data_IF_412517050550
#
_entry.id   IF_412517050550
#
_cell.length_a   1.000
_cell.length_b   1.000
_cell.length_c   1.000
_cell.angle_alpha   90.00
_cell.angle_beta   90.00
_cell.angle_gamma   90.00
#
_symmetry.space_group_name_H-M   'P 1'
#
loop_
_entity.id
_entity.type
_entity.pdbx_description
1 polymer ?
#
# COMPACT_ATOMS: atom_id res chain seq x y z
N UNK A 1 8.68 10.38 1.44
CA UNK A 1 9.42 9.96 2.50
C UNK A 1 10.32 8.56 1.92
N UNK A 2 9.81 7.49 1.48
CA UNK A 2 10.49 6.58 1.29
C UNK A 2 11.52 6.76 -0.60
N UNK A 3 10.75 7.66 -1.03
CA UNK A 3 12.02 8.10 -2.46
C UNK A 3 13.09 9.35 -1.74
N UNK A 4 12.82 9.79 -0.47
CA UNK A 4 14.08 10.72 0.13
C UNK A 4 14.97 9.52 1.06
N UNK A 5 14.28 8.57 1.07
CA UNK A 5 15.58 7.54 1.97
C UNK A 5 15.96 6.59 1.18
N UNK A 6 16.03 6.82 -0.52
CA UNK A 6 16.35 6.00 -1.46
C UNK A 6 16.44 4.57 -1.35
N UNK A 7 15.24 4.50 -0.56
CA UNK A 7 14.73 2.88 -0.37
C UNK A 7 13.94 2.45 -1.77
N UNK A 8 13.55 3.34 -2.21
CA UNK A 8 12.34 2.95 -3.38
C UNK A 8 12.11 4.61 -3.95
N UNK A 9 12.27 4.02 -5.63
CA UNK A 9 11.66 5.38 -6.80
C UNK A 9 10.36 4.65 -7.04
N UNK A 10 9.27 5.27 -6.92
CA UNK A 10 8.00 5.18 -7.85
C UNK A 10 6.51 5.97 -6.82
N UNK A 11 5.78 5.97 -7.85
CA UNK A 11 4.47 7.13 -7.58
C UNK A 11 3.38 6.10 -7.72
N UNK A 12 2.35 6.56 -6.33
CA UNK A 12 0.92 5.80 -6.34
C UNK A 12 0.56 5.94 -7.37
N UNK A 13 -0.07 5.38 -7.78
CA UNK A 13 -0.91 5.11 -9.51
C UNK A 13 -2.38 5.38 -9.30
N UNK A 14 -2.53 4.27 -8.33
CA UNK A 14 -4.07 4.06 -7.53
C UNK A 14 -4.09 3.57 -6.39
N UNK A 15 -5.18 4.17 -5.35
CA UNK A 15 -5.51 4.12 -4.23
C UNK A 15 -6.66 3.44 -4.13
N UNK A 16 -7.21 2.13 -3.32
CA UNK A 16 -8.40 1.79 -2.38
C UNK A 16 -8.35 1.13 -1.58
N UNK A 17 -9.35 2.05 -0.43
CA UNK A 17 -9.61 1.16 0.30
C UNK A 17 -10.68 0.44 0.79
N UNK A 18 -11.09 -0.33 1.44
CA UNK A 18 -12.62 -1.03 1.85
C UNK A 18 -11.64 -0.89 3.71
N UNK A 19 -13.39 -1.02 4.18
CA UNK A 19 -13.74 -1.13 5.45
C UNK A 19 -14.57 -2.68 5.24
N UNK A 20 -13.86 -3.63 6.31
CA UNK A 20 -14.51 -4.90 6.21
C UNK A 20 -15.14 -4.70 8.01
N UNK A 21 -16.44 -5.04 8.41
CA UNK A 21 -16.86 -4.94 9.18
C UNK A 21 -17.56 -3.67 9.72
N UNK A 22 -18.52 -3.86 10.73
CA UNK A 22 -19.04 -2.58 11.46
C UNK A 22 -18.55 -2.49 12.96
N UNK A 23 -18.44 -1.30 13.76
CA UNK A 23 -18.48 -1.15 15.22
C UNK A 23 -16.71 -0.88 15.20
N UNK A 24 -16.06 -1.48 16.51
CA UNK A 24 -15.25 -1.26 17.09
C UNK A 24 -14.06 -1.97 16.91
N UNK A 25 -14.51 -3.38 16.12
CA UNK A 25 -13.84 -4.18 15.35
C UNK A 25 -13.76 -4.30 13.83
N UNK A 26 -13.91 -3.24 13.20
CA UNK A 26 -13.86 -2.85 12.10
C UNK A 26 -12.53 -2.67 11.44
N UNK A 27 -12.37 -3.69 10.28
CA UNK A 27 -10.58 -4.17 9.79
C UNK A 27 -11.07 -3.13 8.45
N UNK A 28 -10.11 -1.83 8.57
CA UNK A 28 -9.63 -1.31 7.05
C UNK A 28 -8.72 -1.84 6.21
N UNK A 29 -8.65 -2.53 5.08
CA UNK A 29 -8.36 -3.26 3.94
C UNK A 29 -8.01 -2.02 2.97
N UNK A 30 -6.34 -1.61 2.47
CA UNK A 30 -5.95 -0.97 1.75
C UNK A 30 -5.55 -1.59 0.31
N UNK A 31 -5.53 -0.94 -0.71
CA UNK A 31 -4.80 -1.68 -1.97
C UNK A 31 -3.91 -0.39 -2.12
N UNK A 32 -2.82 -0.77 -2.76
CA UNK A 32 -2.24 0.31 -3.35
C UNK A 32 -0.99 -0.18 -4.47
N UNK A 33 -1.56 0.98 -6.04
CA UNK A 33 -0.44 0.54 -7.03
C UNK A 33 0.53 1.62 -7.03
N UNK A 34 1.83 0.92 -7.62
CA UNK A 34 2.66 2.04 -7.54
C UNK A 34 3.24 1.56 -8.42
N UNK A 35 3.51 2.39 -9.73
CA UNK A 35 4.71 2.98 -10.31
C UNK A 35 5.59 2.73 -10.51
N UNK A 36 6.44 1.93 -10.98
CA UNK A 36 7.64 2.28 -10.65
C UNK A 36 8.65 2.62 -11.71
N UNK A 37 7.71 3.26 -12.83
CA UNK A 37 8.84 3.86 -14.07
C UNK A 37 8.75 2.82 -15.19
N UNK A 38 8.69 3.30 -16.25
CA UNK A 38 8.88 2.04 -17.47
C UNK A 38 7.26 1.42 -17.92
N UNK A 39 7.09 0.10 -17.43
CA UNK A 39 5.49 -0.56 -18.41
C UNK A 39 5.39 -1.76 -16.50
N UNK A 40 5.98 -1.39 -15.30
CA UNK A 40 6.28 -2.05 -14.38
C UNK A 40 5.27 -1.39 -13.82
N UNK A 41 4.01 -1.80 -13.05
CA UNK A 41 3.31 -1.59 -11.53
C UNK A 41 3.61 -2.91 -10.90
N UNK A 42 3.57 -2.70 -10.06
CA UNK A 42 3.45 -3.55 -8.59
C UNK A 42 1.83 -3.19 -7.45
N UNK A 43 1.36 -3.97 -6.98
CA UNK A 43 0.05 -4.09 -6.15
C UNK A 43 0.66 -4.33 -4.88
N UNK A 44 0.25 -3.64 -3.37
CA UNK A 44 0.53 -3.84 -2.38
C UNK A 44 -1.12 -4.28 -1.52
N UNK A 45 -0.88 -4.49 -0.40
CA UNK A 45 -1.92 -5.23 0.03
C UNK A 45 -2.06 -4.91 1.69
N UNK A 46 -2.61 -4.20 2.28
CA UNK A 46 -2.22 -3.78 3.83
C UNK A 46 -3.81 -3.89 4.58
N UNK A 47 -3.85 -4.91 5.94
CA UNK A 47 -5.07 -4.71 6.43
C UNK A 47 -4.82 -4.55 7.91
N UNK A 48 -5.54 -3.13 8.49
CA UNK A 48 -5.41 -3.00 9.71
C UNK A 48 -7.00 -2.19 10.35
N UNK A 49 -6.98 -2.38 11.81
CA UNK A 49 -8.46 -1.67 12.24
C UNK A 49 -7.86 -0.40 11.92
N UNK A 50 -6.59 0.33 11.45
CA UNK A 50 -6.51 1.99 11.31
C UNK A 50 -6.51 2.03 10.00
N UNK A 51 -7.04 2.15 9.11
CA UNK A 51 -7.00 2.93 8.01
C UNK A 51 -5.57 3.46 7.24
N UNK A 52 -4.94 4.42 8.32
CA UNK A 52 -3.92 4.84 8.01
C UNK A 52 -2.78 3.79 8.09
N UNK A 53 -2.88 2.88 9.23
CA UNK A 53 -1.83 1.69 9.43
C UNK A 53 -2.52 0.46 8.28
N UNK A 54 -3.45 0.27 7.54
CA UNK A 54 -3.86 -0.56 6.50
C UNK A 54 -2.44 0.36 5.22
N UNK A 55 -2.58 1.37 5.11
CA UNK A 55 -2.06 1.91 4.08
C UNK A 55 -0.46 1.86 3.77
N UNK A 56 -0.45 2.41 5.04
CA UNK A 56 1.52 2.28 5.20
C UNK A 56 1.57 0.39 5.36
N UNK A 57 0.91 -0.46 5.82
CA UNK A 57 1.00 -2.00 5.04
C UNK A 57 1.27 -2.48 3.57
N UNK A 58 0.09 -1.86 3.11
CA UNK A 58 -0.15 -2.25 1.91
C UNK A 58 1.29 -1.10 0.80
N UNK A 59 1.51 -0.22 1.15
CA UNK A 59 2.74 0.91 0.46
C UNK A 59 4.29 -0.54 0.82
N UNK A 60 4.36 -0.84 2.32
CA UNK A 60 5.45 -2.09 2.26
C UNK A 60 5.44 -3.10 1.69
N UNK A 61 4.16 -4.08 1.44
CA UNK A 61 3.75 -4.89 0.84
C UNK A 61 3.84 -4.73 -0.80
N UNK A 62 3.72 -3.59 -1.60
CA UNK A 62 4.38 -3.28 -2.85
C UNK A 62 5.50 -3.51 -3.07
N UNK A 63 6.40 -2.46 -1.95
CA UNK A 63 7.84 -2.62 -1.91
C UNK A 63 8.60 -3.81 -1.83
N UNK A 64 8.19 -4.61 -1.03
CA UNK A 64 8.74 -6.33 -0.82
C UNK A 64 8.40 -7.27 -2.17
N UNK A 65 7.18 -7.27 -2.35
CA UNK A 65 7.19 -7.49 -3.70
C UNK A 65 7.82 -7.69 -4.84
N UNK A 66 8.22 -6.53 -5.08
CA UNK A 66 9.13 -5.77 -6.23
C UNK A 66 10.50 -5.95 -5.99
N UNK A 67 11.32 -7.07 -4.86
CA UNK A 67 12.20 -7.34 -3.95
C UNK A 67 12.53 -8.85 -4.44
N UNK A 68 11.16 -9.26 -4.52
CA UNK A 68 10.88 -11.16 -4.36
C UNK A 68 11.25 -11.15 -6.05
#
# INVERSE_FOLDING_TARGET
>A
ALTGAGLFEGKVADYSEHTMGTGSDATAVAYVEIDTGGRDTTWGVGMHESIVSASLRAIVSAVNTLRS
#
